data_IF_706932086214
#
_entry.id   IF_706932086214
#
_cell.length_a   1.000
_cell.length_b   1.000
_cell.length_c   1.000
_cell.angle_alpha   90.00
_cell.angle_beta   90.00
_cell.angle_gamma   90.00
#
_symmetry.space_group_name_H-M   'P 1'
#
loop_
_entity.id
_entity.type
_entity.pdbx_description
1 polymer ?
#
# COMPACT_ATOMS: atom_id res chain seq x y z
N UNK A 1 -3.60 -3.55 -19.82
CA UNK A 1 -4.74 -2.45 -19.50
C UNK A 1 -5.66 -2.02 -20.25
N UNK A 2 -7.18 -2.35 -19.48
CA UNK A 2 -7.97 -2.14 -20.16
C UNK A 2 -8.43 -0.81 -20.22
N UNK A 3 -8.13 -0.03 -18.92
CA UNK A 3 -8.55 1.46 -18.34
C UNK A 3 -8.60 2.19 -19.96
N UNK A 4 -8.07 2.55 -20.98
CA UNK A 4 -8.47 3.58 -22.42
C UNK A 4 -9.79 3.18 -22.84
N UNK A 5 -9.98 1.91 -23.01
CA UNK A 5 -11.43 1.54 -23.12
C UNK A 5 -12.58 2.11 -22.72
N UNK A 6 -12.24 2.21 -21.13
CA UNK A 6 -13.38 2.65 -20.21
C UNK A 6 -13.33 4.19 -20.10
N UNK A 7 -12.28 5.16 -20.43
CA UNK A 7 -12.31 6.71 -19.96
C UNK A 7 -10.86 6.95 -18.83
N UNK A 8 -10.05 5.90 -18.83
CA UNK A 8 -8.67 5.30 -18.68
C UNK A 8 -8.89 5.32 -16.88
N UNK A 9 -8.19 5.99 -15.83
CA UNK A 9 -8.04 5.39 -14.49
C UNK A 9 -9.54 5.54 -14.09
N UNK A 10 -10.07 7.15 -14.41
CA UNK A 10 -11.15 7.03 -13.06
C UNK A 10 -12.21 6.58 -13.98
N UNK A 11 -12.71 5.83 -15.34
CA UNK A 11 -13.91 4.96 -15.57
C UNK A 11 -13.59 3.80 -14.98
N UNK A 12 -12.61 3.18 -15.37
CA UNK A 12 -12.08 2.08 -14.77
C UNK A 12 -12.20 1.49 -13.98
N UNK A 13 -12.17 2.43 -12.22
CA UNK A 13 -12.10 2.91 -11.34
C UNK A 13 -14.13 2.69 -10.59
N UNK A 14 -14.91 3.52 -11.67
CA UNK A 14 -16.20 3.59 -12.01
C UNK A 14 -16.55 2.58 -11.89
N UNK A 15 -16.16 1.57 -13.35
CA UNK A 15 -16.16 0.15 -13.00
C UNK A 15 -16.18 -0.79 -12.09
N UNK A 16 -15.38 -0.56 -11.12
CA UNK A 16 -14.97 -1.30 -10.02
C UNK A 16 -13.77 -2.47 -10.51
N UNK A 17 -12.92 -1.69 -11.78
CA UNK A 17 -12.19 -2.94 -12.12
C UNK A 17 -11.00 -2.73 -10.70
N UNK A 18 -9.88 -3.94 -11.02
CA UNK A 18 -9.41 -4.15 -10.38
C UNK A 18 -7.85 -2.71 -9.98
N UNK A 19 -8.08 -2.23 -9.05
CA UNK A 19 -7.25 -0.53 -9.71
C UNK A 19 -5.46 -1.04 -9.68
N UNK A 20 -5.39 -1.93 -8.88
CA UNK A 20 -4.01 -2.79 -8.71
C UNK A 20 -3.53 -4.20 -9.34
N UNK A 21 -2.40 -3.95 -9.86
CA UNK A 21 -2.27 -5.14 -10.48
C UNK A 21 -0.45 -5.20 -10.88
N UNK A 22 0.25 -5.83 -9.69
CA UNK A 22 1.66 -6.11 -9.68
C UNK A 22 1.87 -4.98 -9.21
N UNK A 23 3.21 -5.27 -8.82
CA UNK A 23 4.36 -4.16 -7.59
C UNK A 23 4.67 -3.58 -8.32
N UNK A 24 4.75 -2.18 -9.73
CA UNK A 24 4.85 -1.17 -10.03
C UNK A 24 3.85 -0.17 -9.50
N UNK A 25 2.77 -0.46 -8.89
CA UNK A 25 1.99 0.48 -7.97
C UNK A 25 2.61 1.26 -6.92
N UNK A 26 3.27 0.20 -6.32
CA UNK A 26 3.85 0.32 -5.46
C UNK A 26 5.20 1.47 -5.50
N UNK A 27 5.76 1.84 -6.34
CA UNK A 27 6.80 2.64 -6.67
C UNK A 27 6.27 3.97 -6.37
N UNK A 28 5.27 4.75 -6.19
CA UNK A 28 5.28 5.85 -5.70
C UNK A 28 4.53 6.02 -4.06
N UNK A 29 4.27 4.79 -4.02
CA UNK A 29 4.46 4.06 -2.29
C UNK A 29 5.54 4.54 -1.57
N UNK A 30 6.64 3.82 -1.93
CA UNK A 30 7.74 3.38 -1.07
C UNK A 30 8.34 4.89 -0.44
N UNK A 31 8.86 6.03 -1.19
CA UNK A 31 9.33 7.00 -0.57
C UNK A 31 8.41 7.18 1.01
N UNK A 32 6.52 7.06 0.65
CA UNK A 32 6.08 7.68 1.86
C UNK A 32 6.29 6.53 2.96
N UNK A 33 6.60 5.12 2.61
CA UNK A 33 7.02 4.19 3.89
C UNK A 33 7.91 4.58 3.78
N UNK A 34 8.99 4.35 3.33
CA UNK A 34 10.30 4.87 3.83
C UNK A 34 10.48 6.22 5.21
N UNK A 35 9.65 7.37 4.45
CA UNK A 35 9.48 8.65 5.36
C UNK A 35 8.78 7.60 6.94
N UNK A 36 7.72 7.19 6.18
CA UNK A 36 6.83 6.92 7.60
C UNK A 36 7.34 5.31 8.57
N UNK A 37 8.50 5.48 8.23
CA UNK A 37 9.28 4.04 8.98
C UNK A 37 10.21 5.11 9.93
N UNK A 38 10.82 5.98 9.58
CA UNK A 38 11.86 7.10 10.64
C UNK A 38 10.83 7.07 11.62
N UNK A 39 9.90 7.07 11.91
CA UNK A 39 9.22 6.89 13.52
C UNK A 39 9.25 5.52 14.05
N UNK A 40 9.73 4.52 13.39
CA UNK A 40 9.47 3.00 13.64
C UNK A 40 10.89 2.89 14.28
N UNK A 41 11.09 1.89 14.97
CA UNK A 41 12.35 1.88 15.54
C UNK A 41 13.71 1.04 14.88
N UNK A 42 14.44 0.45 14.90
CA UNK A 42 15.68 -0.01 14.27
C UNK A 42 14.81 -1.03 12.65
N UNK A 43 13.49 -1.41 13.17
CA UNK A 43 12.46 -2.27 11.95
C UNK A 43 11.08 -1.67 12.04
N UNK A 44 10.82 -1.99 10.49
CA UNK A 44 9.48 -1.35 10.54
C UNK A 44 8.70 -2.16 9.84
N UNK A 45 7.93 -2.98 11.21
CA UNK A 45 6.87 -3.98 10.15
C UNK A 45 6.05 -3.78 9.54
N UNK A 46 5.88 -4.04 8.10
CA UNK A 46 5.01 -3.11 6.91
C UNK A 46 3.93 -4.51 6.39
N UNK A 47 2.35 -4.25 6.33
CA UNK A 47 1.96 -5.11 5.91
C UNK A 47 1.70 -4.83 4.43
N UNK A 48 1.38 -5.97 3.21
CA UNK A 48 1.79 -5.62 1.94
C UNK A 48 0.87 -6.26 1.63
N UNK A 49 -0.50 -5.40 1.45
CA UNK A 49 -1.84 -6.14 0.89
C UNK A 49 -1.37 -5.82 -0.54
N UNK A 50 -1.63 -7.38 -1.18
CA UNK A 50 -1.76 -7.97 -2.88
C UNK A 50 -0.30 -7.97 -3.95
N UNK A 51 0.62 -7.59 -2.79
CA UNK A 51 1.82 -7.43 -3.04
C UNK A 51 2.92 -8.59 -3.70
N UNK A 52 2.86 -8.99 -4.65
CA UNK A 52 3.49 -10.47 -4.56
C UNK A 52 5.39 -10.36 -4.18
N UNK A 53 5.56 -11.23 -3.48
CA UNK A 53 6.86 -10.92 -3.01
C UNK A 53 7.95 -11.42 -3.95
N UNK A 54 8.03 -11.61 -5.27
CA UNK A 54 8.76 -11.38 -6.38
C UNK A 54 8.94 -9.88 -6.74
N UNK A 55 7.96 -9.59 -6.53
CA UNK A 55 8.25 -7.86 -6.94
C UNK A 55 8.81 -7.53 -5.45
N UNK A 56 8.67 -7.54 -4.71
CA UNK A 56 9.55 -6.96 -3.47
C UNK A 56 11.03 -7.65 -3.46
N UNK A 57 11.19 -8.20 -3.70
CA UNK A 57 12.46 -8.97 -3.86
C UNK A 57 13.34 -8.40 -5.71
N UNK A 58 12.37 -8.04 -6.29
CA UNK A 58 12.77 -7.22 -7.20
C UNK A 58 13.17 -5.83 -6.55
N UNK A 59 12.37 -4.82 -6.32
CA UNK A 59 13.06 -3.72 -5.58
C UNK A 59 14.12 -3.91 -5.07
N UNK A 60 13.94 -5.24 -3.82
CA UNK A 60 14.83 -5.10 -2.90
C UNK A 60 16.59 -5.61 -3.60
N UNK A 61 16.85 -6.25 -4.72
CA UNK A 61 17.99 -6.46 -6.09
C UNK A 61 18.09 -4.88 -6.73
N UNK A 62 16.80 -3.80 -6.85
CA UNK A 62 17.41 -2.50 -7.60
C UNK A 62 17.71 -1.61 -6.25
N UNK A 63 17.94 -2.12 -5.15
CA UNK A 63 18.00 -0.68 -4.42
C UNK A 63 17.05 -0.29 -3.69
N UNK A 64 15.37 -0.13 -4.37
CA UNK A 64 14.73 0.66 -4.32
C UNK A 64 13.31 0.30 -2.63
N UNK A 65 13.84 -0.68 -2.61
CA UNK A 65 13.19 -1.79 -1.18
C UNK A 65 13.75 -0.94 0.16
N UNK A 66 13.05 -0.13 0.74
CA UNK A 66 13.96 0.37 2.18
C UNK A 66 14.28 -0.56 3.22
N UNK A 67 15.38 0.06 3.80
CA UNK A 67 16.46 -1.61 3.87
C UNK A 67 15.67 -2.10 5.79
N UNK A 68 14.49 -0.81 6.21
CA UNK A 68 14.13 -0.94 7.38
C UNK A 68 12.66 -1.57 7.64
N UNK A 69 12.05 -1.82 6.46
CA UNK A 69 10.90 -2.30 6.02
C UNK A 69 11.02 -3.77 6.18
N UNK A 70 10.00 -4.77 7.08
CA UNK A 70 9.81 -5.53 7.16
C UNK A 70 8.79 -6.40 6.62
N UNK A 71 8.36 -7.00 5.75
CA UNK A 71 7.09 -8.14 5.69
C UNK A 71 6.31 -8.60 6.68
N UNK A 72 5.32 -8.02 7.01
CA UNK A 72 4.51 -8.48 7.91
C UNK A 72 2.98 -8.75 7.88
N UNK A 73 2.55 -9.67 8.50
CA UNK A 73 0.64 -9.72 8.86
C UNK A 73 0.34 -8.91 9.35
N UNK A 74 -1.13 -8.22 9.06
CA UNK A 74 -1.61 -7.21 9.39
C UNK A 74 -1.70 -6.65 10.85
N UNK A 75 -2.09 -7.87 11.60
CA UNK A 75 -1.92 -7.67 13.28
C UNK A 75 -0.66 -7.06 13.70
N UNK A 76 0.36 -7.64 13.46
CA UNK A 76 1.99 -6.96 13.62
C UNK A 76 2.52 -5.81 13.17
N UNK A 77 1.78 -5.51 11.87
CA UNK A 77 2.17 -4.23 11.63
C UNK A 77 2.53 -2.75 11.96
N UNK A 78 3.55 -2.01 11.97
CA UNK A 78 3.30 -0.75 12.25
C UNK A 78 2.96 0.21 10.70
N UNK A 79 3.81 -0.28 10.04
CA UNK A 79 3.05 0.62 8.92
C UNK A 79 1.96 -0.41 7.81
N UNK A 80 1.12 0.46 6.98
CA UNK A 80 0.47 -0.60 6.12
C UNK A 80 0.68 -0.02 4.75
N UNK A 81 0.54 -0.72 3.63
CA UNK A 81 -0.24 -0.68 2.34
C UNK A 81 -0.91 -1.21 1.84
N UNK A 82 -2.13 -0.68 1.12
CA UNK A 82 -3.84 -1.55 0.65
C UNK A 82 -4.21 -0.97 -0.13
N UNK A 83 -4.28 -1.77 -1.00
CA UNK A 83 -4.69 -1.63 -2.59
C UNK A 83 -6.19 -1.30 -1.99
N UNK A 84 -7.18 -0.22 -2.59
CA UNK A 84 -8.37 -0.38 -2.59
C UNK A 84 -9.29 -0.74 -3.74
N UNK A 85 -9.64 -1.92 -3.49
CA UNK A 85 -10.64 -3.11 -3.99
C UNK A 85 -12.00 -3.51 -3.41
N UNK A 86 -13.29 -3.65 -3.78
CA UNK A 86 -13.98 -4.07 -3.06
C UNK A 86 -14.08 -5.20 -2.93
N UNK A 87 -14.01 -5.92 -3.39
CA UNK A 87 -13.66 -7.67 -2.39
C UNK A 87 -12.32 -8.05 -1.47
N UNK A 88 -11.87 -7.04 -1.23
CA UNK A 88 -10.74 -6.91 -0.30
C UNK A 88 -10.90 -6.29 1.46
N UNK A 89 -12.29 -6.16 1.16
CA UNK A 89 -12.63 -5.21 2.47
C UNK A 89 -12.41 -6.21 3.51
N UNK A 90 -12.11 -7.35 3.92
CA UNK A 90 -11.86 -8.21 5.55
C UNK A 90 -9.91 -7.71 5.21
N UNK A 91 -9.48 -7.68 4.47
CA UNK A 91 -8.05 -7.14 4.98
C UNK A 91 -8.05 -5.67 5.49
N UNK A 92 -8.85 -4.78 4.71
CA UNK A 92 -8.65 -3.15 5.13
C UNK A 92 -9.24 -3.33 6.34
N UNK A 93 -10.01 -4.40 7.02
CA UNK A 93 -10.49 -3.87 8.79
C UNK A 93 -9.26 -4.43 9.62
N UNK A 94 -8.71 -5.87 9.18
CA UNK A 94 -7.72 -6.37 9.96
C UNK A 94 -6.47 -5.47 10.00
N UNK A 95 -5.83 -4.81 9.16
CA UNK A 95 -5.23 -3.06 9.16
C UNK A 95 -5.87 -2.36 9.75
N UNK A 96 -6.81 -1.49 9.61
CA UNK A 96 -7.65 -0.64 10.80
C UNK A 96 -7.65 -1.04 12.16
N UNK A 97 -8.02 -1.88 12.46
CA UNK A 97 -7.63 -2.85 13.70
C UNK A 97 -6.48 -2.87 14.55
N UNK A 98 -5.55 -3.06 13.37
CA UNK A 98 -4.06 -3.23 14.14
C UNK A 98 -3.76 -1.69 13.77
N UNK A 99 -3.56 -0.84 12.72
CA UNK A 99 -2.88 0.52 13.32
C UNK A 99 -4.45 1.68 12.95
N UNK A 100 -5.50 1.59 12.86
CA UNK A 100 -6.31 2.64 12.42
C UNK A 100 -7.12 2.89 11.36
N UNK A 101 -7.99 3.47 10.83
CA UNK A 101 -8.56 3.56 9.67
C UNK A 101 -8.16 4.69 8.68
N UNK A 102 -7.70 5.77 9.55
CA UNK A 102 -6.91 6.77 9.02
C UNK A 102 -5.85 6.55 8.06
N UNK A 103 -5.74 6.94 7.07
CA UNK A 103 -4.53 7.01 6.32
C UNK A 103 -3.45 7.89 6.33
N UNK A 104 -2.65 7.54 6.25
CA UNK A 104 -1.11 8.63 6.50
C UNK A 104 -0.98 9.67 5.26
N UNK A 105 -1.02 8.69 3.99
CA UNK A 105 -1.15 9.17 2.89
C UNK A 105 -1.81 8.30 1.70
N UNK A 106 -2.53 9.11 0.53
CA UNK A 106 -3.57 8.25 -0.36
C UNK A 106 -2.39 8.62 -1.70
N UNK A 107 -2.09 7.39 -2.40
CA UNK A 107 -1.41 7.72 -3.86
C UNK A 107 -2.59 7.49 -4.53
N UNK A 108 -2.40 8.53 -5.77
CA UNK A 108 -3.30 8.70 -6.48
C UNK A 108 -2.48 8.21 -8.10
N UNK A 109 -3.41 8.11 -8.99
CA UNK A 109 -3.33 8.12 -10.58
C UNK A 109 -4.31 8.77 -10.85
N UNK A 110 -4.16 9.98 -11.82
CA UNK A 110 -5.25 10.64 -12.25
C UNK A 110 -6.38 11.11 -11.30
N UNK A 111 -5.84 11.58 -10.09
CA UNK A 111 -7.19 11.64 -9.17
C UNK A 111 -7.43 10.72 -8.73
N UNK A 112 -7.15 9.37 -9.09
CA UNK A 112 -8.30 8.04 -8.34
C UNK A 112 -7.53 7.67 -7.52
N UNK A 113 -7.72 7.40 -6.18
CA UNK A 113 -7.05 6.60 -5.16
C UNK A 113 -6.63 5.40 -5.70
N UNK A 114 -5.14 5.26 -5.98
CA UNK A 114 -4.84 3.62 -6.31
C UNK A 114 -4.56 2.70 -5.04
N UNK A 115 -3.65 3.17 -3.90
CA UNK A 115 -2.97 2.93 -2.90
C UNK A 115 -3.48 3.73 -1.39
N UNK A 116 -3.37 3.58 -0.49
CA UNK A 116 -3.59 4.30 0.95
C UNK A 116 -2.13 3.80 1.56
N UNK A 117 -1.52 4.43 2.15
CA UNK A 117 -0.52 4.11 3.17
C UNK A 117 -0.81 4.61 4.39
N UNK A 118 -0.73 3.36 5.29
CA UNK A 118 -1.17 3.57 6.63
C UNK A 118 0.01 3.86 7.86
N UNK A 119 -0.15 4.47 8.77
CA UNK A 119 1.03 4.59 10.00
C UNK A 119 0.68 4.03 11.57
N UNK A 120 0.57 3.35 12.34
CA UNK A 120 0.22 4.02 13.62
C UNK A 120 0.49 5.04 14.13
N UNK A 121 -0.68 5.13 14.34
CA UNK A 121 -0.56 6.77 15.31
C UNK A 121 -0.43 6.15 16.60
N UNK A 122 0.99 7.37 17.07
CA UNK A 122 1.60 7.41 18.37
C UNK A 122 0.42 7.39 19.29
N UNK A 123 0.00 6.63 20.02
CA UNK A 123 -0.63 7.38 21.33
C UNK A 123 -0.41 7.99 22.07
N UNK A 124 -0.76 9.11 22.01
CA UNK A 124 -0.80 10.62 22.94
C UNK A 124 -1.35 9.83 24.05
#
# INVERSE_FOLDING_TARGET
QYAPLVGGARGAADLGLTRGFWGHALVPALPALEELSEGTGASAPVYLHDLHELSRRQYEREGRWPTRLRPAGARKAQLGLLFHERHMLTYELELWEAIGPAPARVIELHDVPLTSVYARSARR
#
